data_IF_914095820540
#
_entry.id   IF_914095820540
#
_cell.length_a   1.000
_cell.length_b   1.000
_cell.length_c   1.000
_cell.angle_alpha   90.00
_cell.angle_beta   90.00
_cell.angle_gamma   90.00
#
_symmetry.space_group_name_H-M   'P 1'
#
loop_
_entity.id
_entity.type
_entity.pdbx_description
1 polymer ?
#
# COMPACT_ATOMS: atom_id res chain seq x y z
N UNK A 1 15.11 12.26 6.68
CA UNK A 1 13.93 13.17 5.86
C UNK A 1 13.16 13.28 7.37
N UNK A 2 12.97 15.04 7.55
CA UNK A 2 11.91 15.83 8.27
C UNK A 2 10.51 15.01 9.37
N UNK A 3 10.24 14.93 9.88
CA UNK A 3 8.92 14.11 10.64
C UNK A 3 8.39 14.84 10.04
N UNK A 4 7.74 15.61 9.06
CA UNK A 4 6.56 16.03 8.78
C UNK A 4 6.25 15.48 6.86
N UNK A 5 7.61 15.56 6.86
CA UNK A 5 7.95 15.01 5.14
C UNK A 5 7.58 13.30 5.17
N UNK A 6 8.51 12.47 6.34
CA UNK A 6 7.89 11.25 6.36
C UNK A 6 6.27 11.19 6.88
N UNK A 7 5.42 11.95 7.52
CA UNK A 7 3.86 11.75 7.44
C UNK A 7 3.44 12.19 6.08
N UNK A 8 3.97 12.94 5.14
CA UNK A 8 3.28 12.94 3.66
C UNK A 8 3.38 12.00 2.72
N UNK A 9 4.99 11.49 3.03
CA UNK A 9 5.04 10.17 2.29
C UNK A 9 4.53 8.58 2.97
N UNK A 10 4.09 8.62 4.20
CA UNK A 10 3.18 7.73 4.78
C UNK A 10 1.93 7.82 4.38
N UNK A 11 1.47 8.58 4.19
CA UNK A 11 -0.16 8.60 3.76
C UNK A 11 0.26 9.07 1.60
N UNK A 12 0.65 9.44 1.46
CA UNK A 12 0.98 9.39 -0.43
C UNK A 12 1.32 8.04 -0.89
N UNK A 13 1.86 7.47 -0.16
CA UNK A 13 2.66 5.60 -1.34
C UNK A 13 0.95 5.02 -1.39
N UNK A 14 0.65 4.88 0.08
CA UNK A 14 -0.55 3.85 0.10
C UNK A 14 -2.05 4.52 -0.99
N UNK A 15 -1.87 6.38 -0.84
CA UNK A 15 -2.97 6.42 -1.95
C UNK A 15 -3.03 5.99 -3.65
N UNK A 16 -1.55 5.97 -3.67
CA UNK A 16 -1.00 5.81 -4.94
C UNK A 16 -0.92 4.39 -5.33
N UNK A 17 -0.33 2.87 -4.10
CA UNK A 17 -0.53 2.15 -4.26
C UNK A 17 -2.18 1.63 -4.74
N UNK A 18 -3.35 2.64 -3.90
CA UNK A 18 -5.00 1.82 -3.81
C UNK A 18 -5.22 2.65 -5.40
N UNK A 19 -4.30 3.51 -6.07
CA UNK A 19 -5.03 3.80 -7.23
C UNK A 19 -4.67 2.18 -8.51
N UNK A 20 -3.74 1.94 -7.91
CA UNK A 20 -3.38 0.35 -8.76
C UNK A 20 -3.71 -0.17 -8.68
N UNK A 21 -4.32 -0.85 -7.74
CA UNK A 21 -4.99 -1.68 -6.90
C UNK A 21 -6.62 -1.56 -7.54
N UNK A 22 -6.64 -0.39 -7.96
CA UNK A 22 -8.46 -0.02 -8.62
C UNK A 22 -7.95 -0.62 -10.04
N UNK A 23 -6.86 -0.09 -10.66
CA UNK A 23 -6.93 -0.25 -12.17
C UNK A 23 -6.43 -1.67 -11.76
N UNK A 24 -5.84 -2.61 -11.35
CA UNK A 24 -5.82 -4.11 -11.45
C UNK A 24 -7.45 -4.84 -11.29
N UNK A 25 -8.02 -4.40 -10.88
CA UNK A 25 -9.16 -5.16 -10.37
C UNK A 25 -10.41 -4.51 -11.87
N UNK A 26 -10.25 -3.57 -11.67
CA UNK A 26 -10.72 -2.95 -13.45
C UNK A 26 -10.67 -3.84 -14.18
N UNK A 27 -9.43 -4.45 -15.00
CA UNK A 27 -8.67 -4.98 -16.24
C UNK A 27 -9.32 -6.61 -15.18
N UNK A 28 -8.99 -6.39 -14.28
CA UNK A 28 -9.34 -8.74 -13.82
C UNK A 28 -10.76 -9.14 -13.95
N UNK A 29 -11.16 -8.15 -13.74
CA UNK A 29 -12.91 -8.82 -13.67
C UNK A 29 -13.61 -7.64 -14.40
N UNK A 30 -13.82 -8.68 -15.37
CA UNK A 30 -15.10 -7.61 -17.02
C UNK A 30 -16.04 -7.55 -16.40
N UNK A 31 -16.55 -6.07 -17.04
CA UNK A 31 -17.17 -5.31 -15.87
C UNK A 31 -18.72 -5.55 -16.40
N UNK A 32 -18.96 -6.41 -15.51
CA UNK A 32 -20.39 -6.86 -15.37
C UNK A 32 -21.24 -7.04 -13.73
N UNK A 33 -20.54 -5.84 -12.83
CA UNK A 33 -21.29 -5.92 -11.87
C UNK A 33 -20.68 -4.45 -11.14
N UNK A 34 -21.52 -3.48 -10.45
CA UNK A 34 -21.11 -2.61 -9.41
C UNK A 34 -20.88 -2.77 -7.83
N UNK A 35 -20.42 -3.72 -8.60
CA UNK A 35 -19.46 -4.23 -6.93
C UNK A 35 -17.69 -3.80 -7.38
N UNK A 36 -16.81 -2.76 -6.69
CA UNK A 36 -15.96 -2.59 -7.06
C UNK A 36 -15.01 -2.80 -6.07
N UNK A 37 -15.76 -3.62 -5.04
CA UNK A 37 -15.30 -4.41 -3.80
C UNK A 37 -15.80 -5.65 -4.00
N UNK A 38 -15.88 -6.37 -5.13
CA UNK A 38 -16.46 -7.70 -4.81
C UNK A 38 -15.30 -9.51 -4.51
N UNK A 39 -15.66 -8.80 -2.94
CA UNK A 39 -14.32 -9.71 -1.93
C UNK A 39 -13.88 -10.93 -2.66
N UNK A 40 -14.94 -11.75 -3.06
CA UNK A 40 -14.77 -13.26 -3.38
C UNK A 40 -13.93 -13.49 -4.39
N UNK A 41 -14.13 -11.95 -5.60
CA UNK A 41 -12.76 -12.60 -6.69
C UNK A 41 -11.80 -11.37 -6.15
N UNK A 42 -11.91 -10.80 -5.54
CA UNK A 42 -10.83 -9.25 -5.96
C UNK A 42 -9.44 -9.48 -4.33
N UNK A 43 -10.09 -10.20 -3.82
CA UNK A 43 -9.53 -10.77 -2.06
C UNK A 43 -8.01 -10.21 -2.77
N UNK A 44 -7.45 -10.99 -3.33
CA UNK A 44 -5.82 -11.29 -3.41
C UNK A 44 -5.27 -9.46 -3.51
N UNK A 45 -5.87 -8.82 -4.49
CA UNK A 45 -5.61 -7.91 -4.74
C UNK A 45 -5.67 -7.13 -3.44
N UNK A 46 -6.83 -6.95 -2.74
CA UNK A 46 -6.93 -5.95 -1.31
C UNK A 46 -5.91 -6.47 -0.37
N UNK A 47 -5.73 -7.91 -0.22
CA UNK A 47 -4.48 -8.49 0.29
C UNK A 47 -2.89 -8.08 0.23
N UNK A 48 -2.49 -7.90 -1.09
CA UNK A 48 -1.49 -7.59 -1.60
C UNK A 48 -1.39 -5.95 -1.36
N UNK A 49 -2.37 -5.10 -1.57
CA UNK A 49 -2.61 -3.33 -1.20
C UNK A 49 -2.35 -3.56 0.40
N UNK A 50 -2.60 -4.20 1.47
CA UNK A 50 -3.05 -4.32 2.71
C UNK A 50 -1.79 -4.26 3.09
N UNK A 51 -0.66 -5.47 2.75
CA UNK A 51 0.40 -6.20 2.85
C UNK A 51 1.86 -4.80 2.49
N UNK A 52 1.29 -4.52 1.69
CA UNK A 52 2.29 -3.50 0.60
C UNK A 52 2.39 -2.03 1.58
N UNK A 53 1.25 -1.80 1.86
CA UNK A 53 0.74 -0.57 2.43
C UNK A 53 1.76 -0.84 4.12
N UNK A 54 1.12 -1.92 4.40
CA UNK A 54 1.82 -2.23 6.13
C UNK A 54 2.94 -2.37 6.10
N UNK A 55 3.63 -3.16 4.74
CA UNK A 55 5.44 -2.76 4.52
C UNK A 55 6.19 -2.12 4.18
N UNK A 56 5.40 -0.69 3.22
CA UNK A 56 5.71 0.10 3.13
C UNK A 56 5.53 1.19 4.63
N UNK A 57 4.82 1.28 5.51
CA UNK A 57 4.64 1.54 6.61
C UNK A 57 5.96 0.95 7.62
N UNK A 58 6.12 -0.07 7.86
CA UNK A 58 7.02 -0.68 8.37
C UNK A 58 8.36 -0.13 7.79
N UNK A 59 8.86 -0.30 6.68
CA UNK A 59 9.56 0.63 6.56
C UNK A 59 10.75 1.51 6.27
N UNK A 60 9.24 2.79 6.45
CA UNK A 60 9.19 3.99 6.41
C UNK A 60 10.22 4.01 8.27
N UNK A 61 8.63 3.54 9.01
CA UNK A 61 8.64 3.81 10.62
C UNK A 61 9.73 3.41 11.15
N UNK A 62 10.78 1.84 10.22
CA UNK A 62 11.74 1.11 11.23
C UNK A 62 12.87 2.18 11.06
N UNK A 63 13.62 2.65 12.53
CA UNK A 63 14.50 3.75 12.84
C UNK A 63 15.61 3.31 11.98
N UNK A 64 16.46 3.43 11.45
CA UNK A 64 17.69 3.01 10.97
C UNK A 64 18.49 2.75 12.12
N UNK A 65 18.35 3.05 13.29
CA UNK A 65 19.40 2.90 14.78
C UNK A 65 20.13 1.40 14.78
N UNK A 66 19.69 0.34 13.27
CA UNK A 66 20.94 -0.86 13.33
C UNK A 66 22.27 -0.14 12.69
N UNK A 67 22.13 1.05 11.71
CA UNK A 67 23.22 1.32 11.46
C UNK A 67 24.42 1.87 12.57
N UNK A 68 23.95 2.75 13.12
CA UNK A 68 24.38 3.72 14.56
C UNK A 68 25.69 2.75 15.81
N UNK A 69 24.76 1.11 15.41
CA UNK A 69 25.53 0.66 16.51
C UNK A 69 26.78 -0.53 16.25
N UNK A 70 27.40 -0.11 14.51
CA UNK A 70 28.69 -0.41 13.97
C UNK A 70 29.72 1.08 14.31
N UNK A 71 29.94 1.49 15.43
CA UNK A 71 30.89 2.59 15.36
C UNK A 71 31.82 2.18 16.34
#
# INVERSE_FOLDING_TARGET
MNKTQKLILAIFVPIIIFFIAIFIVNEAVDYESSILFNLGETWYVWLVYSASCCLFEFLLFRDNKIITQKK
#
